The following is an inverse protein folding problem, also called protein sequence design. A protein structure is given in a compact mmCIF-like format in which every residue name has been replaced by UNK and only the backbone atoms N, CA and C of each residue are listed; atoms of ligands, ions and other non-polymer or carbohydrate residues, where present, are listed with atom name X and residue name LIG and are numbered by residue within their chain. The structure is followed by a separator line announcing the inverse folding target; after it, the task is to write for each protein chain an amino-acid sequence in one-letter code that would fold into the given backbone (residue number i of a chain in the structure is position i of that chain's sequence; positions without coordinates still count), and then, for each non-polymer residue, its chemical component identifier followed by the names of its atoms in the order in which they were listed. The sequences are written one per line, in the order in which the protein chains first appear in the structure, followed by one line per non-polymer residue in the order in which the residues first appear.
data_IF_532573636129
#
_entry.id   IF_532573636129
#
_cell.length_a   1.000
_cell.length_b   1.000
_cell.length_c   1.000
_cell.angle_alpha   90.00
_cell.angle_beta   90.00
_cell.angle_gamma   90.00
#
_symmetry.space_group_name_H-M   'P 1'
#
loop_
_entity.id
_entity.type
_entity.pdbx_description
1 polymer ?
#
# COMPACT_ATOMS: atom_id res chain seq x y z
N UNK A 1 4.94 -11.22 -2.52
CA UNK A 1 3.27 -10.93 -3.35
C UNK A 1 2.97 -9.55 -3.02
N UNK A 2 2.91 -8.84 -2.34
CA UNK A 2 2.14 -7.48 -1.63
C UNK A 2 3.26 -6.50 -2.42
N UNK A 3 4.89 -6.88 -2.10
CA UNK A 3 5.80 -5.96 -2.57
C UNK A 3 5.56 -5.89 -4.38
N UNK A 4 5.49 -7.10 -4.80
CA UNK A 4 5.29 -7.18 -6.27
C UNK A 4 3.78 -6.63 -6.88
N UNK A 5 2.85 -6.68 -6.41
CA UNK A 5 2.02 -6.02 -6.57
C UNK A 5 1.86 -4.65 -6.96
N UNK A 6 2.23 -3.66 -5.38
CA UNK A 6 2.88 -2.30 -5.02
C UNK A 6 4.09 -1.92 -6.35
N UNK A 7 4.97 -2.77 -7.04
CA UNK A 7 5.72 -2.41 -8.07
C UNK A 7 4.75 -2.36 -9.38
N UNK A 8 4.05 -3.26 -9.34
CA UNK A 8 2.64 -3.43 -10.46
C UNK A 8 2.14 -2.13 -10.98
N UNK A 9 1.47 -1.48 -9.63
CA UNK A 9 0.35 -0.51 -9.43
C UNK A 9 1.11 0.96 -9.53
N UNK A 10 2.09 1.20 -9.73
CA UNK A 10 3.59 1.88 -9.18
C UNK A 10 3.66 2.33 -10.76
N UNK A 11 4.15 1.38 -11.13
CA UNK A 11 4.90 1.00 -12.73
C UNK A 11 3.71 1.30 -13.81
N UNK A 12 1.90 1.45 -13.55
CA UNK A 12 0.89 1.79 -14.00
C UNK A 12 0.57 3.38 -13.62
N UNK A 13 1.38 4.09 -12.54
CA UNK A 13 0.98 5.47 -12.18
C UNK A 13 -0.17 5.66 -10.97
N UNK A 14 -0.49 4.45 -10.76
CA UNK A 14 -0.50 4.46 -9.11
C UNK A 14 -0.22 4.67 -7.73
N UNK A 15 -0.83 5.77 -7.03
CA UNK A 15 0.14 5.60 -5.50
C UNK A 15 -0.38 4.70 -5.09
N UNK A 16 0.88 4.57 -4.25
CA UNK A 16 0.70 3.63 -3.11
C UNK A 16 1.29 4.48 -1.60
N UNK A 17 0.68 4.03 -0.51
CA UNK A 17 1.43 4.35 0.54
C UNK A 17 1.90 3.33 1.34
N UNK A 18 2.89 3.41 2.30
CA UNK A 18 3.21 2.18 2.85
C UNK A 18 3.64 2.61 4.12
N UNK A 19 2.78 2.25 5.40
CA UNK A 19 3.60 2.13 6.60
C UNK A 19 4.03 1.22 7.41
N UNK A 20 5.43 1.74 7.74
CA UNK A 20 6.36 0.87 8.26
C UNK A 20 6.40 0.94 9.58
N UNK A 21 6.00 -0.20 10.25
CA UNK A 21 6.03 -0.20 11.80
C UNK A 21 7.15 -1.20 12.37
N UNK A 22 7.47 -2.22 11.26
CA UNK A 22 8.38 -3.17 11.49
C UNK A 22 10.13 -2.76 11.29
N UNK A 23 10.06 -1.58 10.53
CA UNK A 23 11.04 -0.89 10.49
C UNK A 23 12.00 -2.27 9.30
N UNK A 24 11.25 -3.05 8.38
CA UNK A 24 11.71 -3.72 7.27
C UNK A 24 11.58 -3.32 6.00
N UNK A 25 11.18 -2.18 5.67
CA UNK A 25 10.76 -1.58 4.31
C UNK A 25 11.89 -1.14 3.76
N UNK A 26 12.66 -1.64 2.60
CA UNK A 26 13.62 -1.57 1.82
C UNK A 26 13.25 -1.57 0.21
N UNK A 27 13.50 0.03 -0.32
CA UNK A 27 13.37 0.26 -1.61
C UNK A 27 13.84 -0.72 -2.63
N UNK A 28 15.30 -0.87 -2.50
CA UNK A 28 16.12 -1.90 -3.45
C UNK A 28 15.00 -2.91 -4.13
N UNK A 29 14.52 -3.25 -2.82
CA UNK A 29 13.63 -4.87 -3.24
C UNK A 29 12.44 -4.25 -4.59
N UNK A 30 12.12 -3.33 -4.65
CA UNK A 30 11.51 -2.84 -5.95
C UNK A 30 12.29 -2.88 -7.23
N UNK A 31 13.39 -2.44 -7.06
CA UNK A 31 14.19 -2.14 -8.45
C UNK A 31 14.30 -3.18 -9.43
N UNK A 32 14.40 -4.48 -9.29
CA UNK A 32 14.74 -5.60 -9.61
C UNK A 32 13.65 -5.76 -10.70
N UNK A 33 11.97 -6.03 -10.12
CA UNK A 33 10.80 -6.18 -10.39
C UNK A 33 10.46 -4.56 -11.66
N UNK A 34 10.67 -3.25 -10.85
CA UNK A 34 10.27 -2.19 -11.77
C UNK A 34 11.60 -2.09 -13.31
N UNK A 35 12.48 -2.46 -12.96
CA UNK A 35 13.15 -3.01 -14.38
C UNK A 35 12.72 -3.76 -15.09
N UNK A 36 12.05 -4.98 -14.78
CA UNK A 36 11.67 -5.86 -15.52
C UNK A 36 10.20 -5.90 -16.04
N UNK A 37 9.85 -4.80 -15.61
CA UNK A 37 8.27 -3.89 -16.14
C UNK A 37 8.80 -2.98 -17.07
N UNK A 38 10.33 -2.62 -17.42
CA UNK A 38 10.61 -1.68 -18.12
C UNK A 38 9.83 0.06 -17.45
N UNK A 39 9.54 -0.05 -16.11
CA UNK A 39 8.86 1.27 -15.85
C UNK A 39 10.49 2.29 -15.50
N UNK A 40 9.83 3.59 -15.22
CA UNK A 40 10.84 4.68 -14.56
C UNK A 40 10.64 4.27 -13.43
N UNK A 41 11.98 3.90 -12.77
CA UNK A 41 11.68 3.85 -11.09
C UNK A 41 11.41 5.31 -10.55
N UNK A 42 12.67 6.28 -10.88
CA UNK A 42 12.25 7.79 -10.22
C UNK A 42 10.63 7.99 -9.90
N UNK A 43 10.15 7.85 -11.54
CA UNK A 43 8.54 8.47 -11.53
C UNK A 43 7.85 7.41 -10.65
N UNK A 44 7.94 6.09 -10.50
CA UNK A 44 7.26 5.19 -9.77
C UNK A 44 7.64 5.46 -8.41
N UNK A 45 9.02 5.64 -7.94
CA UNK A 45 9.50 6.77 -5.91
C UNK A 45 8.70 7.74 -6.16
N UNK A 46 8.05 8.63 -6.97
CA UNK A 46 7.35 10.04 -6.74
C UNK A 46 6.19 9.62 -6.27
N UNK A 47 5.30 8.10 -6.57
CA UNK A 47 3.96 7.64 -6.34
C UNK A 47 4.02 6.78 -5.03
N UNK A 48 4.91 6.84 -4.37
CA UNK A 48 5.22 5.96 -3.25
C UNK A 48 5.42 6.44 -2.33
N UNK A 49 4.41 6.63 -1.53
CA UNK A 49 4.82 7.32 -0.45
C UNK A 49 4.59 6.54 1.24
N UNK A 50 6.02 6.80 1.81
CA UNK A 50 6.44 5.87 3.34
C UNK A 50 6.44 7.15 4.51
N UNK A 51 5.70 6.60 5.38
CA UNK A 51 5.92 7.14 6.75
C UNK A 51 6.84 5.83 7.67
N UNK A 52 7.66 6.07 8.61
CA UNK A 52 8.16 5.28 9.16
C UNK A 52 7.65 5.14 10.62
N UNK A 53 7.44 4.55 11.18
CA UNK A 53 7.12 4.72 13.18
C UNK A 53 8.08 3.99 13.75
N UNK A 54 8.99 4.70 14.56
CA UNK A 54 10.09 4.24 15.29
C UNK A 54 9.66 4.19 16.26
N UNK A 55 8.26 4.56 17.13
CA UNK A 55 7.56 4.40 18.61
C UNK A 55 6.25 3.91 17.99
N UNK A 56 5.10 3.36 19.31
CA UNK A 56 3.78 3.17 19.01
C UNK A 56 3.37 4.62 19.17
N UNK A 57 3.64 5.74 19.32
CA UNK A 57 2.68 6.71 19.08
C UNK A 57 2.97 7.54 17.95
N UNK A 58 4.16 7.05 17.32
CA UNK A 58 4.52 7.72 15.82
C UNK A 58 3.98 7.00 14.91
N UNK A 59 4.07 5.58 15.11
CA UNK A 59 2.89 4.56 14.12
C UNK A 59 1.13 4.60 14.71
N UNK A 60 1.04 4.79 15.51
CA UNK A 60 -0.16 5.42 15.69
C UNK A 60 -0.71 6.77 14.65
N UNK A 61 -0.19 7.93 14.81
CA UNK A 61 0.12 9.11 14.58
C UNK A 61 -0.07 9.20 12.84
N UNK A 62 0.70 7.96 12.14
CA UNK A 62 0.58 7.74 10.78
C UNK A 62 -0.61 7.59 10.45
N UNK A 63 -0.65 6.18 10.91
CA UNK A 63 -2.12 5.61 10.51
C UNK A 63 -3.64 6.19 10.85
N UNK A 64 -3.28 7.57 11.61
CA UNK A 64 -4.37 8.42 12.23
C UNK A 64 -4.44 9.60 10.60
N UNK A 65 -3.12 9.95 10.42
CA UNK A 65 -2.92 10.91 9.10
C UNK A 65 -2.85 10.53 8.09
N UNK A 66 -2.99 9.31 7.76
CA UNK A 66 -2.80 8.42 5.83
C UNK A 66 -4.34 8.44 5.39
N UNK A 67 -5.63 9.10 6.47
CA UNK A 67 -6.93 9.28 5.63
C UNK A 67 -6.58 10.54 5.12
N UNK A 68 -6.44 11.21 5.55
CA UNK A 68 -5.89 12.80 4.76
C UNK A 68 -5.16 12.53 3.46
N UNK A 69 -4.06 11.90 3.71
CA UNK A 69 -3.07 11.90 2.60
C UNK A 69 -3.83 10.95 1.21
N UNK A 70 -4.62 10.04 1.87
CA UNK A 70 -5.09 9.13 0.62
C UNK A 70 -6.24 10.17 0.05
N UNK A 71 -6.90 10.84 0.89
CA UNK A 71 -7.52 12.11 -0.09
C UNK A 71 -6.52 13.13 -1.26
N UNK A 72 -5.48 13.58 -0.84
CA UNK A 72 -4.70 14.42 -1.52
C UNK A 72 -3.92 13.36 -2.72
N UNK A 73 -3.60 12.17 -2.06
CA UNK A 73 -2.47 11.33 -3.13
C UNK A 73 -3.47 10.47 -4.32
N UNK A 74 -4.67 10.34 -3.43
CA UNK A 74 -5.19 9.36 -4.49
C UNK A 74 -4.69 7.85 -4.46
N UNK A 75 -3.99 7.22 -3.57
CA UNK A 75 -3.44 5.88 -3.23
C UNK A 75 -4.54 4.65 -3.72
N UNK A 76 -4.11 4.02 -4.31
CA UNK A 76 -4.93 2.68 -4.96
C UNK A 76 -5.14 1.50 -3.71
N UNK A 77 -3.74 1.68 -2.76
CA UNK A 77 -3.92 0.96 -2.16
C UNK A 77 -2.89 1.36 -0.79
N UNK A 78 -2.91 1.25 0.63
CA UNK A 78 -2.16 1.02 1.53
C UNK A 78 -1.62 0.33 2.26
N UNK A 79 -0.53 0.02 2.43
CA UNK A 79 -0.02 -1.27 3.05
C UNK A 79 0.54 -0.53 4.26
N UNK A 80 0.36 -1.57 5.55
CA UNK A 80 0.36 -1.63 6.91
C UNK A 80 1.48 -2.11 7.19
N UNK A 81 3.10 -2.60 7.21
CA UNK A 81 3.89 -3.25 7.24
C UNK A 81 4.76 -3.63 8.86
N UNK A 82 4.23 -4.61 9.78
CA UNK A 82 4.94 -4.71 10.92
C UNK A 82 4.20 -4.26 12.12
N UNK A 83 2.91 -3.54 11.85
CA UNK A 83 2.18 -2.92 13.08
C UNK A 83 2.14 -3.34 14.31
N UNK A 84 2.26 -4.99 14.55
CA UNK A 84 2.19 -5.49 15.90
C UNK A 84 3.57 -5.21 16.57
N UNK A 85 5.02 -5.40 15.38
CA UNK A 85 6.10 -4.98 16.52
C UNK A 85 6.21 -3.64 17.53
N UNK A 86 5.62 -2.84 17.23
CA UNK A 86 5.35 -1.81 18.12
C UNK A 86 4.69 -1.52 19.32
N UNK A 87 3.85 -2.91 19.35
CA UNK A 87 2.74 -3.33 20.74
C UNK A 87 3.29 -4.35 21.28
N UNK A 88 5.18 -4.66 21.19
CA UNK A 88 5.31 -6.02 21.77
C UNK A 88 6.28 -4.95 22.66
N UNK A 89 6.38 -4.18 22.61
CA UNK A 89 7.44 -2.99 23.54
C UNK A 89 7.20 -3.40 24.96
N UNK A 90 7.75 -3.53 26.07
CA UNK A 90 7.18 -4.18 27.41
C UNK A 90 7.20 -2.88 28.17
N UNK A 91 7.82 -1.21 27.62
CA UNK A 91 7.66 -0.59 28.73
C UNK A 91 6.37 0.31 28.65
N UNK A 92 5.43 0.08 27.10
CA UNK A 92 4.38 0.30 27.02
C UNK A 92 3.39 0.31 27.67
N UNK A 93 2.83 0.52 28.95
CA UNK A 93 1.43 0.80 29.96
C UNK A 93 0.51 -0.17 28.69
N UNK A 94 0.16 -1.65 29.72
CA UNK A 94 -0.75 -2.14 28.67
C UNK A 94 -2.24 -1.81 28.72
N UNK A 95 -2.89 -0.79 29.21
CA UNK A 95 -4.10 0.41 29.02
C UNK A 95 -3.44 1.37 27.86
N UNK A 96 -2.54 2.12 28.11
CA UNK A 96 -2.58 2.84 26.33
C UNK A 96 -2.21 1.84 25.64
N UNK A 97 -1.70 0.82 25.21
CA UNK A 97 -1.30 -0.40 24.57
C UNK A 97 -2.58 -0.99 23.59
N UNK A 98 -3.71 -1.14 24.55
CA UNK A 98 -4.51 -1.51 24.26
C UNK A 98 -5.48 -0.25 23.58
N UNK A 99 -5.56 0.84 23.70
CA UNK A 99 -6.06 1.73 23.24
C UNK A 99 -5.93 2.36 22.41
N UNK A 100 -4.53 1.99 22.21
CA UNK A 100 -3.66 2.92 20.81
C UNK A 100 -4.19 2.05 19.55
N UNK A 101 -4.28 0.67 20.02
CA UNK A 101 -4.73 -0.93 19.00
C UNK A 101 -6.23 -0.30 18.66
N UNK A 102 -7.22 -0.49 19.52
CA UNK A 102 -8.42 -0.18 19.37
C UNK A 102 -8.53 1.31 18.37
N UNK A 103 -8.04 2.38 18.52
CA UNK A 103 -8.17 3.22 17.74
C UNK A 103 -7.41 3.33 16.51
N UNK A 104 -5.96 2.69 16.48
CA UNK A 104 -5.78 2.25 14.75
C UNK A 104 -6.45 1.18 14.16
N UNK A 105 -7.30 0.17 14.91
CA UNK A 105 -7.76 -0.41 13.94
C UNK A 105 -9.48 0.14 13.52
N UNK A 106 -9.96 0.97 14.55
CA UNK A 106 -11.10 1.99 14.38
C UNK A 106 -10.69 2.79 12.68
N UNK A 107 -9.67 3.25 12.59
CA UNK A 107 -9.05 3.87 11.61
C UNK A 107 -8.36 3.09 10.45
N UNK A 108 -8.15 2.25 10.43
CA UNK A 108 -7.81 1.17 9.43
C UNK A 108 -9.11 0.47 9.06
N UNK A 109 -9.98 0.30 9.89
CA UNK A 109 -11.47 -0.01 9.53
C UNK A 109 -11.99 1.00 8.05
N UNK A 110 -11.95 1.92 9.14
CA UNK A 110 -12.94 3.00 8.76
C UNK A 110 -11.83 3.62 6.89
N UNK A 111 -11.01 3.15 7.09
CA UNK A 111 -10.33 3.76 5.99
C UNK A 111 -10.67 2.70 4.91
N UNK A 112 -10.85 1.46 5.08
CA UNK A 112 -10.60 0.14 4.35
C UNK A 112 -11.94 0.54 3.34
N UNK A 113 -13.16 1.14 3.86
CA UNK A 113 -14.21 1.65 3.16
C UNK A 113 -13.86 2.57 1.74
N UNK A 114 -13.03 3.42 1.87
CA UNK A 114 -12.50 4.10 0.29
C UNK A 114 -11.23 3.52 -0.35
N UNK A 115 -10.42 2.55 0.32
CA UNK A 115 -9.31 2.31 -0.53
C UNK A 115 -8.93 0.75 0.15
N UNK A 116 -8.16 -0.19 -0.49
CA UNK A 116 -8.01 -1.65 0.36
C UNK A 116 -6.54 -0.91 0.63
N UNK A 117 -6.84 -1.81 2.57
CA UNK A 117 -6.03 -1.75 3.14
C UNK A 117 -4.97 -3.43 3.22
N UNK A 118 -3.70 -3.51 3.15
CA UNK A 118 -2.94 -4.60 3.54
C UNK A 118 -2.37 -4.86 4.87
N UNK A 119 -2.48 -5.32 5.47
CA UNK A 119 -1.67 -5.39 6.75
C UNK A 119 -0.67 -6.48 7.05
N UNK A 120 0.56 -6.17 6.66
CA UNK A 120 1.50 -7.20 6.65
C UNK A 120 2.23 -7.55 8.38
N UNK A 121 2.03 -9.29 8.84
CA UNK A 121 2.70 -9.41 9.85
C UNK A 121 3.57 -10.44 10.02
N UNK A 122 4.70 -10.29 10.51
CA UNK A 122 5.55 -10.94 10.77
C UNK A 122 5.43 -12.45 11.28
N UNK A 123 5.66 -13.75 11.60
CA UNK A 123 5.88 -14.78 12.40
C UNK A 123 5.43 -14.38 14.11
N UNK A 124 4.72 -15.11 14.39
CA UNK A 124 4.46 -15.10 15.88
C UNK A 124 5.54 -15.44 16.79
N UNK A 125 6.21 -14.72 17.63
CA UNK A 125 7.40 -14.58 18.35
C UNK A 125 7.57 -14.47 19.62
N UNK A 126 5.64 -14.26 20.21
CA UNK A 126 5.66 -14.34 21.23
C UNK A 126 4.09 -14.61 22.09
N UNK A 127 3.50 -14.79 23.06
CA UNK A 127 2.06 -15.30 23.60
C UNK A 127 1.38 -13.64 23.44
N UNK A 128 2.35 -12.77 23.91
CA UNK A 128 1.81 -11.59 23.44
C UNK A 128 1.65 -10.97 21.89
N UNK A 129 2.43 -11.68 21.24
CA UNK A 129 2.16 -11.01 19.83
C UNK A 129 1.02 -11.96 18.96
N UNK A 130 1.06 -13.48 19.89
CA UNK A 130 -0.49 -14.19 19.51
C UNK A 130 -1.74 -13.58 19.90
N UNK A 131 -1.66 -13.47 21.18
CA UNK A 131 -2.88 -12.36 21.63
C UNK A 131 -3.47 -11.25 21.03
N UNK A 132 -2.57 -10.29 20.69
CA UNK A 132 -2.36 -9.32 19.65
C UNK A 132 -2.91 -9.52 18.94
N UNK A 133 -2.59 -10.77 17.80
CA UNK A 133 -3.04 -11.37 16.41
C UNK A 133 -4.62 -11.68 16.59
N UNK A 134 -4.76 -12.49 17.70
CA UNK A 134 -5.74 -12.79 18.05
C UNK A 134 -7.37 -11.61 18.15
N UNK A 135 -6.97 -10.89 18.67
CA UNK A 135 -7.75 -9.59 19.30
C UNK A 135 -7.72 -8.42 17.49
N UNK A 136 -6.75 -8.28 16.67
CA UNK A 136 -6.82 -8.05 15.66
C UNK A 136 -8.14 -8.48 14.78
N UNK A 137 -8.13 -10.58 15.24
CA UNK A 137 -8.79 -11.33 13.98
C UNK A 137 -10.29 -10.55 13.65
N UNK A 138 -10.90 -9.72 14.77
CA UNK A 138 -12.50 -9.66 14.26
C UNK A 138 -12.21 -8.18 13.30
N UNK A 139 -11.38 -7.52 13.05
CA UNK A 139 -11.22 -5.84 12.15
C UNK A 139 -11.11 -6.77 10.90
N UNK A 140 -10.05 -7.71 10.38
CA UNK A 140 -9.00 -9.00 9.56
C UNK A 140 -10.43 -9.14 8.92
N UNK A 141 -11.58 -9.25 9.36
CA UNK A 141 -12.67 -10.37 8.37
C UNK A 141 -12.76 -10.02 6.93
N UNK A 142 -12.67 -8.80 6.64
CA UNK A 142 -12.43 -8.62 5.28
C UNK A 142 -11.14 -8.64 4.88
N UNK A 143 -10.45 -10.39 4.65
CA UNK A 143 -9.55 -10.81 4.02
C UNK A 143 -9.11 -10.80 2.31
N UNK A 144 -8.79 -9.73 2.69
CA UNK A 144 -8.76 -9.31 0.73
C UNK A 144 -7.75 -10.27 0.34
N UNK A 145 -8.21 -11.43 -0.72
CA UNK A 145 -7.69 -12.36 -1.44
C UNK A 145 -6.94 -11.01 -2.97
N UNK A 146 -5.99 -10.83 -3.06
CA UNK A 146 -5.77 -10.30 -4.08
C UNK A 146 -5.27 -11.41 -5.23
N UNK A 147 -5.95 -11.54 -6.50
CA UNK A 147 -6.24 -12.39 -7.52
C UNK A 147 -6.17 -11.91 -8.83
N UNK A 148 -5.56 -11.96 -9.74
CA UNK A 148 -4.93 -11.52 -11.26
C UNK A 148 -6.64 -12.09 -12.10
N UNK A 149 -7.39 -10.64 -12.36
CA UNK A 149 -8.35 -11.76 -13.35
C UNK A 149 -7.68 -12.27 -14.35
N UNK A 150 -6.97 -11.77 -15.08
CA UNK A 150 -6.71 -12.07 -16.77
C UNK A 150 -5.39 -12.24 -16.24
N UNK A 151 -4.64 -12.57 -17.71
CA UNK A 151 -3.61 -13.22 -18.23
C UNK A 151 -2.01 -11.99 -18.39
N UNK A 152 -3.00 -11.02 -18.80
CA UNK A 152 -2.34 -9.40 -18.39
C UNK A 152 -2.05 -8.95 -17.59
N UNK A 153 -2.38 -9.25 -16.30
CA UNK A 153 -2.40 -8.65 -14.75
C UNK A 153 -3.16 -7.22 -14.95
N UNK A 154 -4.21 -6.92 -15.61
CA UNK A 154 -4.75 -5.55 -15.82
C UNK A 154 -5.79 -5.28 -15.10
N UNK A 155 -6.18 -6.27 -14.36
CA UNK A 155 -7.30 -6.36 -13.43
C UNK A 155 -6.87 -7.26 -12.14
N UNK A 156 -7.11 -6.56 -10.87
CA UNK A 156 -6.50 -6.78 -9.87
C UNK A 156 -7.84 -7.12 -8.70
N UNK A 157 -8.02 -8.47 -8.41
CA UNK A 157 -9.56 -8.42 -7.70
C UNK A 157 -9.06 -8.88 -6.35
N UNK A 158 -9.69 -7.90 -5.55
CA UNK A 158 -9.79 -8.23 -3.94
C UNK A 158 -10.72 -8.40 -3.78
N UNK A 159 -10.87 -10.30 -3.03
CA UNK A 159 -11.73 -10.51 -2.82
C UNK A 159 -11.77 -10.80 -1.09
N UNK A 160 -12.62 -9.95 -0.61
CA UNK A 160 -13.49 -10.65 0.82
C UNK A 160 -14.36 -11.02 1.09
N UNK A 161 -14.83 -11.81 2.35
CA UNK A 161 -15.39 -12.70 2.38
C UNK A 161 -17.26 -12.09 2.05
N UNK A 162 -17.29 -10.97 1.72
CA UNK A 162 -18.71 -10.29 1.99
C UNK A 162 -18.41 -8.86 0.57
N UNK A 163 -16.95 -8.68 0.32
CA UNK A 163 -16.76 -7.51 -0.72
C UNK A 163 -15.73 -7.65 -1.69
N UNK A 164 -15.92 -7.65 -2.74
CA UNK A 164 -15.38 -7.69 -3.89
C UNK A 164 -14.90 -6.43 -4.59
N UNK A 165 -13.47 -6.03 -4.21
CA UNK A 165 -12.78 -4.44 -4.76
C UNK A 165 -12.25 -5.33 -6.23
N UNK A 166 -12.49 -4.21 -7.38
CA UNK A 166 -11.78 -4.81 -8.76
C UNK A 166 -11.17 -3.32 -8.43
N UNK A 167 -9.36 -3.41 -8.39
CA UNK A 167 -8.87 -2.32 -9.00
C UNK A 167 -8.45 -2.55 -10.69
N UNK A 168 -9.22 -2.02 -11.48
CA UNK A 168 -8.65 -1.49 -12.90
C UNK A 168 -7.23 -1.48 -12.90
N UNK A 169 -6.66 -1.82 -13.92
CA UNK A 169 -5.38 -0.96 -13.72
C UNK A 169 -4.90 -0.30 -15.34
N UNK A 170 -5.86 -0.03 -16.18
CA UNK A 170 -5.85 0.22 -17.57
C UNK A 170 -5.46 1.88 -17.45
N UNK A 171 -4.19 1.19 -18.01
CA UNK A 171 -3.17 2.20 -18.80
C UNK A 171 -3.62 3.62 -19.35
N UNK A 172 -3.26 4.41 -18.82
CA UNK A 172 -3.46 5.82 -19.47
C UNK A 172 -2.74 5.61 -20.95
N UNK A 173 -3.49 5.81 -21.67
CA UNK A 173 -3.40 5.77 -22.79
C UNK A 173 -1.73 6.07 -23.50
N UNK A 174 -1.48 4.57 -24.12
CA UNK A 174 0.20 4.46 -24.52
C UNK A 174 -0.10 5.30 -26.06
N UNK A 175 -0.97 5.55 -26.45
CA UNK A 175 -1.32 6.34 -28.29
C UNK A 175 -1.55 7.71 -27.62
N UNK A 176 -1.17 8.32 -26.56
CA UNK A 176 -1.00 10.20 -26.24
C UNK A 176 0.42 10.73 -26.60
N UNK A 177 1.08 9.63 -26.28
CA UNK A 177 2.81 9.75 -26.02
C UNK A 177 3.06 9.95 -27.40
N UNK A 178 2.90 9.43 -28.31
CA UNK A 178 2.90 8.90 -29.88
C UNK A 178 2.62 10.18 -30.51
N UNK A 179 1.43 10.45 -30.25
CA UNK A 179 1.01 11.97 -31.11
C UNK A 179 2.03 12.94 -30.59
N UNK A 180 1.96 13.17 -29.86
CA UNK A 180 2.96 14.44 -29.29
C UNK A 180 4.06 14.44 -29.76
N UNK A 181 4.51 13.27 -29.99
CA UNK A 181 6.20 13.61 -30.79
C UNK A 181 5.74 13.83 -32.41
N UNK A 182 5.36 13.17 -33.22
CA UNK A 182 5.19 13.77 -34.69
C UNK A 182 4.82 15.37 -34.64
N UNK A 183 3.72 15.90 -33.67
CA UNK A 183 3.86 17.41 -34.48
C UNK A 183 5.02 18.27 -33.58
N UNK A 184 5.92 17.75 -32.96
CA UNK A 184 7.03 18.29 -33.02
C UNK A 184 8.19 18.03 -34.08
N UNK A 185 8.23 17.97 -35.10
CA UNK A 185 8.88 17.34 -35.59
C UNK A 185 8.72 17.36 -37.12
N UNK A 186 7.25 17.86 -37.53
CA UNK A 186 6.70 18.65 -38.67
C UNK A 186 7.19 20.30 -38.36
N UNK A 187 8.19 20.37 -38.83
CA UNK A 187 8.44 21.80 -39.46
C UNK A 187 8.53 21.77 -40.43
N UNK A 188 8.13 22.12 -41.91
CA UNK A 188 7.41 22.20 -43.18
C UNK A 188 9.12 22.30 -43.48
N UNK A 189 9.72 21.23 -44.48
CA UNK A 189 10.42 21.78 -45.62
C UNK A 189 9.68 23.14 -46.60
N UNK A 190 9.92 24.34 -45.86
CA UNK A 190 10.22 25.51 -47.14
C UNK A 190 11.02 25.36 -48.26
N UNK A 191 10.18 25.74 -49.41
CA UNK A 191 10.58 25.48 -50.73
C UNK A 191 12.21 26.54 -50.74
#
# INVERSE_FOLDING_TARGET
MVQSWSVLLLSQGHAVHWIDGGHRFDPSKFFPAMRSLNCSIEESLRRLYIGRGFTLHQLHALIVRVRHELALTKASIIVIDGMLAMFLDEQIKRFESRSILRHCLASLEDLAKFCPVIILDGRTTSPLHQQLKHTMRPYLSQHFKGQWENQKQRRLRFTSNEQHYLVDIESKNVQDTQRRFEEITSIDRVE
#
